data_IF_013237400351
#
_entry.id   IF_013237400351
#
_cell.length_a   1.000
_cell.length_b   1.000
_cell.length_c   1.000
_cell.angle_alpha   90.00
_cell.angle_beta   90.00
_cell.angle_gamma   90.00
#
_symmetry.space_group_name_H-M   'P 1'
#
loop_
_entity.id
_entity.type
_entity.pdbx_description
1 polymer ?
#
# COMPACT_ATOMS: atom_id res chain seq x y z
N UNK A 1 37.24 -2.44 -2.05
CA UNK A 1 36.20 -1.18 -2.00
C UNK A 1 35.82 -0.89 -2.80
N UNK A 2 34.17 -1.38 -2.35
CA UNK A 2 33.09 -1.89 -3.06
C UNK A 2 32.05 -0.86 -2.66
N UNK A 3 32.26 0.28 -2.73
CA UNK A 3 31.45 1.59 -2.32
C UNK A 3 29.86 1.71 -3.36
N UNK A 4 30.02 1.34 -4.63
CA UNK A 4 29.04 1.53 -5.50
C UNK A 4 27.92 0.50 -5.38
N UNK A 5 28.42 -0.85 -5.10
CA UNK A 5 26.76 -1.16 -4.56
C UNK A 5 26.18 -1.46 -3.00
N UNK A 6 27.23 -0.87 -2.17
CA UNK A 6 26.34 -0.02 -0.86
C UNK A 6 25.60 1.06 -1.37
N UNK A 7 26.10 2.06 -1.95
CA UNK A 7 25.19 3.31 -2.20
C UNK A 7 23.99 2.90 -3.24
N UNK A 8 24.00 2.25 -4.18
CA UNK A 8 22.97 1.88 -4.66
C UNK A 8 21.67 0.91 -3.92
N UNK A 9 22.37 -0.18 -2.73
CA UNK A 9 21.36 -0.27 -1.84
C UNK A 9 21.18 0.54 -0.60
N UNK A 10 22.04 1.80 -0.52
CA UNK A 10 21.41 2.55 0.51
C UNK A 10 20.18 3.46 -0.62
N UNK A 11 20.26 3.85 -1.68
CA UNK A 11 18.92 4.61 -1.92
C UNK A 11 18.23 3.90 -2.44
N UNK A 12 18.11 2.46 -2.76
CA UNK A 12 17.13 1.47 -2.97
C UNK A 12 16.21 1.55 -1.87
N UNK A 13 16.53 1.39 -0.86
CA UNK A 13 16.17 1.82 1.10
C UNK A 13 15.32 2.92 1.04
N UNK A 14 15.96 3.97 0.68
CA UNK A 14 15.99 5.20 1.07
C UNK A 14 14.87 5.23 -0.24
N UNK A 15 14.52 5.25 -1.21
CA UNK A 15 13.23 4.89 -2.02
C UNK A 15 12.20 4.21 -1.63
N UNK A 16 12.64 3.05 -1.39
CA UNK A 16 11.49 2.54 -0.81
C UNK A 16 10.94 2.94 0.50
N UNK A 17 11.60 3.79 1.81
CA UNK A 17 10.59 4.51 2.97
C UNK A 17 10.27 6.03 2.09
N UNK A 18 10.81 6.37 0.73
CA UNK A 18 10.15 7.72 0.65
C UNK A 18 8.91 7.30 -0.49
N UNK A 19 8.69 6.73 -0.99
CA UNK A 19 7.37 6.02 -1.68
C UNK A 19 6.40 4.87 -0.69
N UNK A 20 6.68 5.23 0.38
CA UNK A 20 5.56 4.94 1.12
C UNK A 20 5.03 6.14 1.65
N UNK A 21 3.59 6.09 0.93
CA UNK A 21 2.51 7.24 1.22
C UNK A 21 2.16 7.79 3.06
N UNK A 22 1.99 8.94 2.94
CA UNK A 22 1.75 9.51 4.43
C UNK A 22 0.91 8.28 5.20
N UNK A 23 0.83 8.19 6.40
CA UNK A 23 0.24 7.46 7.34
C UNK A 23 -1.75 7.79 7.04
N UNK A 24 -1.84 8.77 6.59
CA UNK A 24 -3.04 8.89 6.46
C UNK A 24 -3.61 8.38 4.94
N UNK A 25 -2.90 8.30 4.55
CA UNK A 25 -3.33 7.85 2.80
C UNK A 25 -3.41 6.49 2.73
N UNK A 26 -2.64 5.84 3.68
CA UNK A 26 -2.32 4.28 3.96
C UNK A 26 -3.67 4.01 4.25
N UNK A 27 -3.94 4.60 4.93
CA UNK A 27 -5.60 4.21 6.11
C UNK A 27 -6.03 4.15 4.86
N UNK A 28 -6.37 5.57 3.93
CA UNK A 28 -7.78 5.64 3.04
C UNK A 28 -6.99 4.60 2.09
N UNK A 29 -6.21 4.39 1.34
CA UNK A 29 -6.12 3.44 0.29
C UNK A 29 -6.65 1.88 1.39
N UNK A 30 -6.66 1.79 2.05
CA UNK A 30 -6.91 0.47 2.89
C UNK A 30 -8.68 0.96 2.94
N UNK A 31 -9.36 1.58 3.68
CA UNK A 31 -10.63 1.56 3.96
C UNK A 31 -11.70 1.80 2.50
N UNK A 32 -10.90 2.45 1.32
CA UNK A 32 -11.27 2.50 0.00
C UNK A 32 -11.62 1.20 -0.47
N UNK A 33 -10.12 0.38 -0.16
CA UNK A 33 -10.61 -1.05 -1.04
C UNK A 33 -11.16 -2.04 -0.01
N UNK A 34 -11.95 -1.53 1.04
CA UNK A 34 -12.89 -2.15 2.03
C UNK A 34 -12.25 -3.23 2.91
N UNK A 35 -11.25 -3.12 3.05
CA UNK A 35 -10.23 -4.19 3.54
C UNK A 35 -9.73 -3.68 5.43
N UNK A 36 -9.98 -4.88 6.23
CA UNK A 36 -10.01 -4.64 7.57
C UNK A 36 -8.31 -4.77 8.28
N UNK A 37 -7.78 -4.59 9.34
CA UNK A 37 -6.67 -4.13 10.09
C UNK A 37 -6.04 -5.62 10.09
N UNK A 38 -7.05 -6.62 10.17
CA UNK A 38 -6.82 -8.14 10.47
C UNK A 38 -5.88 -8.52 9.10
N UNK A 39 -7.02 -8.45 7.95
CA UNK A 39 -7.12 -8.77 6.46
C UNK A 39 -5.15 -8.12 6.28
N UNK A 40 -4.66 -6.87 6.14
CA UNK A 40 -3.82 -5.89 5.93
C UNK A 40 -2.73 -6.72 7.27
N UNK A 41 -2.61 -6.99 8.31
CA UNK A 41 -2.16 -7.49 8.95
C UNK A 41 -1.21 -8.68 8.68
N UNK A 42 -2.53 -10.19 8.74
CA UNK A 42 -2.37 -11.17 7.98
C UNK A 42 -1.26 -11.36 6.19
N UNK A 43 -1.86 -10.28 5.54
CA UNK A 43 -1.10 -10.26 4.49
C UNK A 43 0.53 -9.78 4.43
N UNK A 44 0.75 -9.11 5.41
CA UNK A 44 1.76 -8.53 6.23
C UNK A 44 2.63 -9.10 7.07
N UNK A 45 2.16 -10.62 6.96
CA UNK A 45 3.01 -11.01 8.67
C UNK A 45 3.09 -10.46 9.95
N UNK A 46 2.15 -9.48 10.24
CA UNK A 46 2.13 -9.02 11.05
C UNK A 46 0.91 -8.79 12.27
N UNK A 47 0.52 -8.67 13.17
CA UNK A 47 -0.60 -8.18 13.90
C UNK A 47 -1.16 -6.87 13.58
N UNK A 48 -2.83 -6.89 13.52
CA UNK A 48 -3.49 -5.89 13.50
C UNK A 48 -2.89 -4.42 14.07
N UNK A 49 -2.69 -4.69 15.43
CA UNK A 49 -2.30 -3.62 15.81
C UNK A 49 -0.66 -2.95 15.51
N UNK A 50 -0.13 -3.40 14.78
CA UNK A 50 1.00 -2.75 14.21
C UNK A 50 0.39 -2.32 12.87
N UNK A 51 -0.54 -2.78 12.18
CA UNK A 51 -0.77 -1.90 11.43
C UNK A 51 -1.08 -0.77 11.53
N UNK A 52 -2.38 -0.76 12.71
CA UNK A 52 -3.14 0.80 13.34
C UNK A 52 -2.02 1.31 13.88
N UNK A 53 -0.63 0.76 13.94
CA UNK A 53 0.38 2.02 14.40
C UNK A 53 0.77 2.78 13.42
N UNK A 54 0.71 1.39 12.12
CA UNK A 54 1.59 2.24 11.34
C UNK A 54 0.86 3.40 10.31
N UNK A 55 -0.28 3.31 10.38
CA UNK A 55 -1.69 4.08 10.15
C UNK A 55 -1.90 5.81 10.62
N UNK A 56 -1.51 5.44 11.97
CA UNK A 56 -1.70 6.42 12.64
C UNK A 56 -0.38 6.93 13.15
N UNK A 57 0.51 6.70 12.47
CA UNK A 57 1.79 7.37 12.49
C UNK A 57 2.60 7.15 13.74
N UNK A 58 2.18 6.50 14.69
CA UNK A 58 2.45 6.20 16.00
C UNK A 58 3.65 5.66 16.11
N UNK A 59 3.98 4.46 15.18
CA UNK A 59 5.35 3.54 14.79
C UNK A 59 5.64 3.83 13.55
N UNK A 60 6.64 3.83 12.97
CA UNK A 60 6.87 3.94 11.30
C UNK A 60 7.28 1.47 11.00
N UNK A 61 7.20 1.43 9.98
CA UNK A 61 7.05 0.03 9.80
C UNK A 61 9.15 -0.16 9.60
N UNK A 62 9.77 -0.95 10.49
CA UNK A 62 11.10 -1.52 10.10
C UNK A 62 10.98 -1.67 8.45
N UNK A 63 12.37 -2.22 8.23
CA UNK A 63 12.82 -2.68 6.66
C UNK A 63 12.12 -3.74 6.67
N UNK A 64 12.39 -4.82 6.74
CA UNK A 64 11.58 -6.05 5.88
C UNK A 64 10.07 -5.95 6.50
N UNK A 65 9.53 -5.63 7.16
CA UNK A 65 7.82 -4.78 7.57
C UNK A 65 7.22 -3.70 6.32
N UNK A 66 7.99 -2.72 5.92
CA UNK A 66 8.15 -1.91 4.84
C UNK A 66 8.09 -2.68 3.50
N UNK A 67 9.18 -3.47 2.87
CA UNK A 67 8.66 -4.11 1.60
C UNK A 67 7.67 -4.24 1.95
N UNK A 68 6.97 -5.35 2.82
CA UNK A 68 5.65 -6.00 2.59
C UNK A 68 4.38 -5.19 2.39
N UNK A 69 4.76 -4.12 3.32
CA UNK A 69 3.40 -3.27 3.80
C UNK A 69 3.70 -2.03 2.54
N UNK A 70 4.38 -2.14 1.65
CA UNK A 70 4.58 -1.27 0.22
C UNK A 70 3.51 -1.97 -0.95
N UNK A 71 4.36 -3.01 -1.06
CA UNK A 71 3.69 -4.39 -2.52
C UNK A 71 2.10 -4.36 -1.34
N UNK A 72 1.61 -4.66 -0.34
CA UNK A 72 0.12 -4.76 -0.27
C UNK A 72 -0.61 -3.36 -0.24
N UNK A 73 0.02 -2.23 -0.14
CA UNK A 73 -0.66 -0.84 -0.33
C UNK A 73 -0.27 -0.76 -2.05
N UNK A 74 0.45 -1.36 -2.78
CA UNK A 74 0.22 -1.43 -4.56
C UNK A 74 -0.83 -2.04 -4.58
N UNK A 75 -0.65 -3.60 -4.28
CA UNK A 75 -1.98 -4.29 -4.79
C UNK A 75 -3.13 -3.83 -4.42
N UNK A 76 -3.37 -2.58 -3.49
CA UNK A 76 -4.92 -2.28 -3.10
C UNK A 76 -4.91 -1.34 -3.73
N UNK A 77 -4.32 -0.53 -4.34
CA UNK A 77 -4.00 0.70 -5.20
C UNK A 77 -4.74 -0.12 -7.08
N UNK A 78 -4.00 -0.83 -7.09
CA UNK A 78 -4.13 -1.62 -8.46
C UNK A 78 -5.46 -2.32 -8.34
N UNK A 79 -6.30 -2.60 -7.18
CA UNK A 79 -7.35 -3.58 -7.31
C UNK A 79 -8.59 -2.07 -7.04
N UNK A 80 -8.46 -0.85 -6.79
CA UNK A 80 -9.33 0.34 -6.96
C UNK A 80 -9.50 0.92 -8.23
N UNK A 81 -7.84 1.02 -8.99
CA UNK A 81 -8.45 1.51 -10.09
C UNK A 81 -8.53 0.09 -11.16
N UNK A 82 -8.38 -0.67 -10.71
CA UNK A 82 -9.22 -2.07 -11.66
C UNK A 82 -10.92 -1.66 -11.33
N UNK A 83 -11.33 -1.54 -10.30
CA UNK A 83 -12.74 -1.47 -9.84
C UNK A 83 -13.28 0.24 -10.07
N UNK A 84 -12.48 0.97 -10.42
CA UNK A 84 -12.45 2.47 -10.89
C UNK A 84 -12.85 2.21 -12.80
N UNK A 85 -12.24 1.57 -13.52
CA UNK A 85 -12.45 2.03 -14.71
C UNK A 85 -13.53 0.98 -15.46
N UNK A 86 -14.19 0.33 -14.66
CA UNK A 86 -15.58 -0.52 -15.01
C UNK A 86 -16.92 0.14 -14.91
N UNK A 87 -17.12 1.00 -15.01
CA UNK A 87 -18.32 2.12 -14.61
C UNK A 87 -18.49 2.77 -16.09
N UNK A 88 -18.40 2.47 -17.47
CA UNK A 88 -18.60 2.90 -18.45
C UNK A 88 -19.23 1.45 -19.30
N UNK A 89 -20.25 0.92 -19.30
CA UNK A 89 -20.77 0.11 -20.12
C UNK A 89 -22.28 0.57 -20.31
N UNK A 90 -22.40 1.38 -21.52
CA UNK A 90 -23.37 1.83 -21.77
C UNK A 90 -24.96 0.92 -21.74
N UNK A 91 -25.64 2.09 -22.02
CA UNK A 91 -27.13 1.45 -22.12
C UNK A 91 -27.79 2.34 -23.13
N UNK A 92 -27.56 2.06 -24.61
CA UNK A 92 -28.18 2.89 -25.49
C UNK A 92 -29.53 2.56 -26.28
N UNK A 93 -30.40 1.80 -25.23
CA UNK A 93 -31.49 1.39 -25.32
C UNK A 93 -32.27 1.38 -24.64
N UNK A 94 -32.73 2.78 -24.22
CA UNK A 94 -33.97 3.30 -23.58
C UNK A 94 -34.87 4.73 -24.25
N UNK A 95 -34.20 4.64 -26.23
CA UNK A 95 -34.53 5.74 -26.93
C UNK A 95 -34.69 5.33 -28.29
N UNK A 96 -35.83 4.40 -28.33
CA UNK A 96 -36.68 3.82 -29.30
C UNK A 96 -37.93 3.30 -29.24
#
# INVERSE_FOLDING_TARGET
MSTAIETIELLDRMRRRAALPTPATRKAIRLAAGRTLEEIGRACGVSHEAIRLWESGRRAPGEANLVRYAAVLEALQEELLTRGGGREEVNPRAAA
#
